data_IF_689090019679
#
_entry.id   IF_689090019679
#
_cell.length_a   1.000
_cell.length_b   1.000
_cell.length_c   1.000
_cell.angle_alpha   90.00
_cell.angle_beta   90.00
_cell.angle_gamma   90.00
#
_symmetry.space_group_name_H-M   'P 1'
#
loop_
_entity.id
_entity.type
_entity.pdbx_description
1 polymer ?
#
# COMPACT_ATOMS: atom_id res chain seq x y z
N UNK A 1 -3.57 4.91 19.77
CA UNK A 1 -2.85 4.36 21.22
C UNK A 1 -3.52 3.62 21.71
N UNK A 2 -4.75 3.84 21.98
CA UNK A 2 -5.54 3.31 23.06
C UNK A 2 -5.43 1.32 22.46
N UNK A 3 -5.78 0.28 21.54
CA UNK A 3 -6.08 -0.64 20.80
C UNK A 3 -4.37 -1.01 20.71
N UNK A 4 -2.98 -0.34 20.48
CA UNK A 4 -1.76 -0.10 20.61
C UNK A 4 -1.49 -0.82 22.36
N UNK A 5 -1.54 -0.18 23.03
CA UNK A 5 -1.55 -0.07 24.62
C UNK A 5 -2.33 -1.32 25.40
N UNK A 6 -3.51 -1.70 25.19
CA UNK A 6 -4.35 -2.52 25.15
C UNK A 6 -3.99 -4.01 25.17
N UNK A 7 -3.20 -4.09 23.75
CA UNK A 7 -2.41 -5.31 23.62
C UNK A 7 -4.07 -6.24 22.76
N UNK A 8 -5.04 -5.42 22.02
CA UNK A 8 -5.75 -6.42 22.27
C UNK A 8 -5.75 -7.12 20.36
N UNK A 9 -4.75 -7.12 20.16
CA UNK A 9 -4.34 -7.80 18.90
C UNK A 9 -2.92 -7.99 19.03
N UNK A 10 -2.52 -9.38 18.34
CA UNK A 10 -0.98 -9.62 18.45
C UNK A 10 -0.29 -9.02 16.53
N UNK A 11 -1.06 -9.30 15.96
CA UNK A 11 -1.17 -7.90 14.67
C UNK A 11 -1.75 -6.87 14.18
N UNK A 12 -1.22 -5.73 13.69
CA UNK A 12 -2.41 -4.69 13.44
C UNK A 12 -1.67 -4.83 11.96
N UNK A 13 -3.37 -4.72 11.43
CA UNK A 13 -3.29 -4.77 9.69
C UNK A 13 -3.58 -2.84 9.70
N UNK A 14 -3.20 -2.03 8.62
CA UNK A 14 -3.24 -0.13 9.03
C UNK A 14 -2.45 0.27 7.92
N UNK A 15 -2.65 1.16 7.31
CA UNK A 15 -1.32 1.89 6.68
C UNK A 15 -1.56 3.21 6.51
N UNK A 16 -0.75 4.19 5.77
CA UNK A 16 -0.68 5.55 5.71
C UNK A 16 -1.94 5.86 5.19
N UNK A 17 -3.12 5.15 4.30
CA UNK A 17 -3.93 5.42 4.03
C UNK A 17 -5.02 5.98 4.91
N UNK A 18 -4.81 5.39 6.48
CA UNK A 18 -5.43 5.77 7.86
C UNK A 18 -4.85 6.66 8.21
N UNK A 19 -3.58 6.73 8.26
CA UNK A 19 -2.91 7.11 9.32
C UNK A 19 -2.02 8.59 8.76
N UNK A 20 -2.49 8.99 7.79
CA UNK A 20 -2.25 10.00 6.61
C UNK A 20 -0.50 10.01 5.93
N UNK A 21 0.11 9.73 6.62
CA UNK A 21 1.72 10.34 6.17
C UNK A 21 2.59 8.91 6.22
N UNK A 22 3.57 8.70 5.18
CA UNK A 22 4.91 7.21 5.38
C UNK A 22 5.34 7.74 6.72
N UNK A 23 5.83 9.25 6.93
CA UNK A 23 6.07 9.37 8.50
C UNK A 23 5.30 9.08 9.74
N UNK A 24 4.52 9.20 9.69
CA UNK A 24 3.10 8.96 10.71
C UNK A 24 2.81 7.37 10.64
N UNK A 25 2.58 6.76 9.73
CA UNK A 25 2.62 5.67 9.59
C UNK A 25 3.54 4.53 10.22
N UNK A 26 5.13 5.04 9.82
CA UNK A 26 6.13 4.58 10.28
C UNK A 26 6.75 5.02 11.62
N UNK A 27 6.18 6.03 12.39
CA UNK A 27 6.33 6.12 13.91
C UNK A 27 5.46 5.42 14.36
N UNK A 28 4.15 5.14 13.76
CA UNK A 28 2.48 3.96 14.73
C UNK A 28 3.44 2.68 14.43
N UNK A 29 4.07 2.55 13.73
CA UNK A 29 4.62 0.98 13.68
C UNK A 29 6.33 0.56 14.72
N UNK A 30 7.00 1.58 14.74
CA UNK A 30 7.73 1.51 16.02
C UNK A 30 7.10 1.71 17.20
N UNK A 31 5.61 2.46 17.19
CA UNK A 31 4.59 2.45 18.83
C UNK A 31 4.49 1.44 18.90
N UNK A 32 3.84 0.42 17.99
CA UNK A 32 3.09 -1.22 18.12
C UNK A 32 4.43 -2.22 18.38
N UNK A 33 5.68 -1.72 17.87
CA UNK A 33 6.90 -2.72 18.20
C UNK A 33 7.31 -2.52 19.86
N UNK A 34 7.21 -1.80 19.88
CA UNK A 34 7.50 -1.72 21.79
C UNK A 34 6.42 -2.18 22.08
N UNK A 35 5.40 -2.18 21.93
CA UNK A 35 4.10 -3.26 22.27
C UNK A 35 4.13 -4.64 22.27
N UNK A 36 5.37 -5.14 21.60
CA UNK A 36 5.79 -6.57 20.91
C UNK A 36 4.37 -6.63 19.64
N UNK A 37 3.84 -5.96 19.33
CA UNK A 37 2.90 -6.16 18.15
C UNK A 37 3.53 -6.12 16.91
N UNK A 38 3.27 -7.36 15.82
CA UNK A 38 3.53 -7.00 14.53
C UNK A 38 2.64 -6.30 13.40
N UNK A 39 2.96 -5.47 12.54
CA UNK A 39 2.31 -4.91 11.33
C UNK A 39 2.48 -5.28 10.09
N UNK A 40 0.61 -5.62 9.85
CA UNK A 40 0.50 -5.92 8.52
C UNK A 40 -0.17 -4.87 7.51
N UNK A 41 1.12 -4.59 6.27
CA UNK A 41 0.22 -2.90 5.70
C UNK A 41 -0.83 -3.45 5.37
N UNK A 42 -2.13 -2.49 5.47
CA UNK A 42 -3.29 -2.73 4.56
C UNK A 42 -3.37 -2.11 3.19
N UNK A 43 -3.98 -2.36 2.40
CA UNK A 43 -4.70 -1.49 1.30
C UNK A 43 -5.85 -1.84 0.80
N UNK A 44 -6.44 -0.93 0.17
CA UNK A 44 -7.08 -1.30 -0.46
C UNK A 44 -6.99 -0.52 -2.25
N UNK A 45 -7.56 -1.70 -3.29
CA UNK A 45 -7.17 -1.47 -4.97
C UNK A 45 -6.07 -0.19 -5.04
N UNK A 46 -4.78 -0.28 -4.90
CA UNK A 46 -3.50 0.43 -5.14
C UNK A 46 -3.04 0.03 -6.38
N UNK A 47 -1.92 1.00 -6.78
CA UNK A 47 -1.22 0.32 -7.88
C UNK A 47 0.13 1.23 -7.22
N UNK A 48 0.85 1.01 -8.24
CA UNK A 48 2.10 1.23 -8.13
C UNK A 48 3.26 2.03 -7.10
N UNK A 49 2.55 3.17 -7.65
CA UNK A 49 3.22 4.78 -6.44
C UNK A 49 2.87 4.05 -5.35
N UNK A 50 1.45 3.49 -4.79
CA UNK A 50 1.51 3.89 -3.23
C UNK A 50 1.77 2.54 -2.36
N UNK A 51 1.95 1.48 -3.77
CA UNK A 51 2.46 -0.16 -3.12
C UNK A 51 3.97 0.19 -3.39
N UNK A 52 4.79 0.76 -3.82
CA UNK A 52 6.15 1.25 -3.40
C UNK A 52 6.12 2.37 -2.25
N UNK A 53 5.81 2.54 -2.28
CA UNK A 53 5.50 3.63 -0.77
C UNK A 53 5.32 3.10 0.30
N UNK A 54 4.50 2.22 0.45
CA UNK A 54 4.30 1.03 1.44
C UNK A 54 5.15 -0.13 1.78
N UNK A 55 5.63 -0.21 0.68
CA UNK A 55 6.89 -1.46 0.27
C UNK A 55 8.33 -1.04 0.91
N UNK A 56 8.40 0.68 0.46
CA UNK A 56 9.74 0.88 1.59
C UNK A 56 9.35 1.08 3.25
N UNK A 57 8.36 1.68 3.53
CA UNK A 57 8.17 1.32 5.20
C UNK A 57 7.90 -0.24 5.78
N UNK A 58 7.31 -0.64 4.98
CA UNK A 58 7.80 -2.26 5.35
C UNK A 58 9.26 -3.15 5.39
N UNK A 59 9.89 -2.52 4.66
CA UNK A 59 11.66 -3.40 4.60
C UNK A 59 12.01 -2.28 5.95
N UNK A 60 11.63 -1.18 6.36
CA UNK A 60 12.20 -0.55 7.09
C UNK A 60 11.94 -0.12 8.62
N UNK A 61 10.94 -1.07 8.95
CA UNK A 61 9.89 -1.32 10.52
C UNK A 61 10.70 -2.44 10.50
N UNK A 62 11.04 -2.95 12.09
CA UNK A 62 11.71 -4.09 12.78
C UNK A 62 10.11 -4.90 13.03
N UNK A 63 9.31 -4.44 12.81
CA UNK A 63 7.56 -5.49 13.03
C UNK A 63 7.18 -5.79 11.60
N UNK A 64 7.18 -5.76 10.56
CA UNK A 64 6.81 -6.18 9.36
C UNK A 64 6.41 -7.78 9.62
N UNK A 65 5.54 -8.07 8.95
CA UNK A 65 5.56 -9.53 8.65
C UNK A 65 5.68 -9.88 7.34
N UNK A 66 5.72 -11.31 7.39
CA UNK A 66 6.33 -11.45 6.16
C UNK A 66 5.41 -11.27 5.02
N UNK A 67 4.34 -11.29 4.88
CA UNK A 67 3.82 -11.24 3.76
C UNK A 67 2.57 -9.68 4.19
N UNK A 68 2.71 -8.88 2.89
CA UNK A 68 1.88 -7.93 3.31
C UNK A 68 0.57 -7.76 2.17
N UNK A 69 -0.48 -6.90 2.48
CA UNK A 69 -1.91 -7.09 1.30
C UNK A 69 -0.96 -6.18 0.19
N UNK A 70 -1.38 -6.32 -1.04
CA UNK A 70 -1.26 -6.23 -2.40
C UNK A 70 -2.37 -6.46 -3.21
N UNK A 71 -2.18 -5.62 -4.34
CA UNK A 71 -3.24 -5.52 -5.28
C UNK A 71 -2.70 -5.73 -6.92
N UNK A 72 -1.42 -5.55 -7.26
CA UNK A 72 -0.69 -5.48 -8.34
C UNK A 72 -1.31 -6.66 -8.98
N UNK A 73 -1.14 -8.02 -8.46
CA UNK A 73 -1.68 -9.38 -9.36
C UNK A 73 -3.22 -9.36 -9.99
N UNK A 74 -3.94 -8.43 -9.06
CA UNK A 74 -5.00 -8.74 -9.46
C UNK A 74 -6.23 -7.48 -9.98
N UNK A 75 -4.77 -6.50 -10.58
CA UNK A 75 -5.01 -5.16 -11.51
C UNK A 75 -4.72 -5.71 -13.17
N UNK A 76 -5.51 -5.08 -14.11
CA UNK A 76 -5.14 -5.42 -15.43
C UNK A 76 -4.20 -4.49 -15.97
N UNK A 77 -4.23 -3.18 -15.05
CA UNK A 77 -3.26 -2.13 -15.92
C UNK A 77 -2.50 -1.71 -14.89
N UNK A 78 -0.99 -0.88 -15.12
CA UNK A 78 -0.27 -0.07 -13.85
C UNK A 78 0.07 0.89 -14.21
N UNK A 79 0.39 1.90 -14.18
CA UNK A 79 0.58 3.13 -14.14
C UNK A 79 1.83 3.96 -13.88
N UNK A 80 2.90 2.17 -14.11
CA UNK A 80 4.14 2.74 -14.01
C UNK A 80 4.58 2.11 -15.07
N UNK A 81 6.29 2.90 -15.83
CA UNK A 81 7.16 2.65 -17.22
C UNK A 81 7.66 1.37 -16.51
N UNK A 82 7.67 0.45 -15.56
CA UNK A 82 8.37 -0.80 -15.01
C UNK A 82 7.25 -0.98 -13.93
N UNK A 83 6.65 -2.18 -14.12
CA UNK A 83 5.63 -3.00 -13.45
C UNK A 83 6.08 -3.57 -11.98
N UNK A 84 5.58 -3.26 -10.79
CA UNK A 84 5.74 -3.84 -9.88
C UNK A 84 6.52 -5.39 -9.72
N UNK A 85 7.59 -5.49 -8.99
CA UNK A 85 7.46 -7.44 -8.82
C UNK A 85 6.77 -7.82 -8.38
N UNK A 86 5.69 -7.02 -7.56
CA UNK A 86 5.15 -8.00 -6.73
C UNK A 86 3.42 -8.85 -7.91
N UNK A 87 3.61 -7.98 -8.95
CA UNK A 87 2.50 -8.23 -9.93
C UNK A 87 2.78 -9.72 -10.48
N UNK A 88 3.98 -10.35 -10.19
CA UNK A 88 4.29 -11.62 -11.17
C UNK A 88 4.58 -12.90 -10.05
N UNK A 89 5.48 -12.34 -8.88
CA UNK A 89 5.59 -13.34 -7.71
C UNK A 89 5.53 -12.67 -6.91
N UNK A 90 5.57 -13.15 -5.79
CA UNK A 90 5.39 -13.29 -4.11
C UNK A 90 6.59 -12.09 -3.53
N UNK A 91 7.75 -11.83 -4.24
CA UNK A 91 8.56 -11.09 -3.51
C UNK A 91 9.17 -10.28 -4.06
N UNK A 92 9.28 -8.89 -4.05
CA UNK A 92 9.48 -7.45 -4.22
C UNK A 92 11.16 -7.34 -4.28
N UNK A 93 11.55 -7.73 -2.85
CA UNK A 93 12.40 -7.31 -2.47
C UNK A 93 13.07 -5.83 -2.11
N UNK A 94 14.09 -5.50 -2.57
CA UNK A 94 15.16 -4.41 -1.61
C UNK A 94 14.79 -3.06 -3.32
N UNK A 95 14.34 -1.90 -2.56
CA UNK A 95 14.31 -0.84 -4.24
C UNK A 95 15.69 -0.10 -3.81
N UNK A 96 16.59 -0.65 -4.78
CA UNK A 96 17.96 0.41 -5.11
C UNK A 96 17.86 1.62 -5.66
N UNK A 97 16.98 1.99 -6.46
CA UNK A 97 16.34 3.64 -7.34
C UNK A 97 16.18 4.46 -6.09
N UNK A 98 16.78 5.49 -6.49
CA UNK A 98 16.67 6.76 -5.62
C UNK A 98 15.29 7.17 -5.05
N UNK A 99 14.58 7.38 -4.69
CA UNK A 99 13.72 8.32 -4.32
C UNK A 99 12.38 6.95 -3.76
N UNK A 100 11.18 6.45 -4.45
CA UNK A 100 10.39 5.32 -4.48
C UNK A 100 10.89 4.30 -5.06
N UNK A 101 12.12 4.69 -6.80
CA UNK A 101 12.77 3.65 -7.31
C UNK A 101 11.63 3.02 -8.25
N UNK A 102 10.68 4.45 -8.78
CA UNK A 102 9.60 4.18 -9.77
C UNK A 102 9.26 5.31 -10.43
N UNK A 103 8.73 4.87 -11.76
CA UNK A 103 8.57 6.35 -13.08
C UNK A 103 7.37 6.02 -13.04
N UNK A 104 6.36 7.16 -12.99
CA UNK A 104 5.22 7.05 -13.88
C UNK A 104 5.32 6.67 -15.38
N UNK A 105 4.40 6.13 -15.61
CA UNK A 105 4.07 6.11 -17.54
C UNK A 105 2.71 6.98 -17.53
N UNK A 106 3.12 8.07 -17.99
CA UNK A 106 2.58 9.79 -17.77
C UNK A 106 1.63 9.37 -18.83
N UNK A 107 1.49 8.66 -20.24
CA UNK A 107 0.43 7.93 -21.43
C UNK A 107 -0.63 7.45 -20.41
N UNK A 108 0.13 6.57 -19.77
CA UNK A 108 -1.66 5.11 -19.20
C UNK A 108 -2.04 6.18 -17.98
N UNK A 109 -1.15 7.12 -17.57
CA UNK A 109 -1.75 7.70 -16.58
C UNK A 109 -3.00 8.83 -16.85
N UNK A 110 -2.77 9.46 -18.28
CA UNK A 110 -3.73 10.47 -18.87
C UNK A 110 -4.57 9.35 -19.29
N UNK A 111 -4.33 8.23 -20.06
CA UNK A 111 -5.53 7.22 -20.53
C UNK A 111 -6.73 7.30 -19.30
N UNK A 112 -5.87 7.16 -18.08
CA UNK A 112 -7.02 6.39 -17.03
C UNK A 112 -7.93 7.63 -16.11
N UNK A 113 -6.99 8.95 -16.44
CA UNK A 113 -7.46 10.33 -15.95
C UNK A 113 -9.03 10.90 -16.75
N UNK A 114 -8.76 10.06 -17.99
CA UNK A 114 -10.23 10.91 -19.06
C UNK A 114 -11.03 9.43 -19.02
N UNK A 115 -10.59 8.11 -18.53
CA UNK A 115 -11.60 7.53 -18.03
C UNK A 115 -12.58 7.64 -16.71
N UNK A 116 -11.62 8.16 -16.08
CA UNK A 116 -12.06 8.89 -14.60
C UNK A 116 -13.04 9.48 -14.69
N UNK A 117 -12.86 10.87 -15.90
CA UNK A 117 -13.94 11.75 -16.22
C UNK A 117 -14.57 11.52 -16.57
N UNK A 118 -14.24 10.82 -17.32
CA UNK A 118 -15.90 10.12 -18.27
C UNK A 118 -16.62 9.08 -17.39
N UNK A 119 -16.20 8.08 -16.69
CA UNK A 119 -17.52 6.86 -16.19
C UNK A 119 -17.27 7.39 -14.27
N UNK A 120 -16.28 8.27 -13.78
CA UNK A 120 -16.22 8.12 -12.39
C UNK A 120 -15.46 7.83 -11.72
N UNK A 121 -15.49 7.27 -10.74
CA UNK A 121 -15.28 6.42 -9.48
C UNK A 121 -15.92 5.47 -9.55
N UNK A 122 -15.28 4.26 -10.08
CA UNK A 122 -15.69 3.17 -9.72
C UNK A 122 -15.66 2.28 -8.54
N UNK A 123 -16.82 1.80 -7.83
CA UNK A 123 -16.91 1.67 -6.10
C UNK A 123 -16.72 -0.22 -6.37
N UNK A 124 -15.55 -0.13 -5.08
CA UNK A 124 -15.17 -1.92 -4.32
C UNK A 124 -16.57 -2.49 -4.36
N UNK A 125 -17.48 -1.74 -4.33
CA UNK A 125 -19.28 -2.21 -3.64
C UNK A 125 -20.51 -1.81 -5.07
N UNK A 126 -21.49 -2.65 -4.73
CA UNK A 126 -22.19 -2.02 -5.37
C UNK A 126 -23.66 -1.41 -4.40
N UNK A 127 -23.90 -0.33 -4.80
CA UNK A 127 -24.76 0.42 -4.68
C UNK A 127 -26.03 -0.36 -4.47
N UNK A 128 -26.90 -1.00 -4.08
CA UNK A 128 -27.92 -1.21 -3.62
C UNK A 128 -29.03 -0.02 -4.22
N UNK A 129 -29.55 -0.15 -5.66
CA UNK A 129 -30.72 0.69 -6.16
C UNK A 129 -31.67 0.36 -5.19
N UNK A 130 -32.93 0.46 -5.09
CA UNK A 130 -34.09 0.79 -4.46
C UNK A 130 -35.31 0.25 -5.68
#
# INVERSE_FOLDING_TARGET
>A
MRVIRSRCADVLCFSSYWVGTLRRFHTLCHAAHLEGQSVCKHTHGELGVAAAAGHHVMLSIPNATDGVQQTATMMEHELLVEPTPIAERPKWGRIDKPGLGIEVDVDQLMHYHEAYRRDGQFLPYRIESD
#
